data_IF_934237537139
#
_entry.id   IF_934237537139
#
_cell.length_a   1.000
_cell.length_b   1.000
_cell.length_c   1.000
_cell.angle_alpha   90.00
_cell.angle_beta   90.00
_cell.angle_gamma   90.00
#
_symmetry.space_group_name_H-M   'P 1'
#
loop_
_entity.id
_entity.type
_entity.pdbx_description
1 polymer ?
#
# COMPACT_ATOMS: atom_id res chain seq x y z
N UNK A 1 -22.08 6.64 9.90
CA UNK A 1 -22.18 4.82 9.29
C UNK A 1 -21.28 4.04 10.02
N UNK A 2 -21.35 3.36 10.79
CA UNK A 2 -20.06 2.72 11.05
C UNK A 2 -19.56 1.50 9.70
N UNK A 3 -18.54 1.88 9.38
CA UNK A 3 -17.56 0.82 8.76
C UNK A 3 -17.44 -0.50 8.79
N UNK A 4 -16.82 -1.69 8.20
CA UNK A 4 -16.73 -2.10 8.84
C UNK A 4 -15.35 -2.99 8.64
N UNK A 5 -14.45 -3.35 9.39
CA UNK A 5 -12.89 -3.39 9.11
C UNK A 5 -12.48 -4.37 9.16
N UNK A 6 -13.28 -5.24 8.34
CA UNK A 6 -13.09 -6.99 7.56
C UNK A 6 -13.05 -7.07 6.29
N UNK A 7 -12.24 -8.15 6.00
CA UNK A 7 -11.78 -7.91 4.49
C UNK A 7 -13.42 -9.34 3.79
N UNK A 8 -14.11 -8.70 2.92
CA UNK A 8 -15.14 -9.51 2.02
C UNK A 8 -14.92 -9.82 1.16
N UNK A 9 -14.88 -11.71 0.88
CA UNK A 9 -14.17 -11.78 -0.59
C UNK A 9 -15.34 -11.78 -1.26
N UNK A 10 -15.77 -10.53 -1.97
CA UNK A 10 -17.39 -10.64 -2.62
C UNK A 10 -17.22 -8.97 -3.48
N UNK A 11 -18.17 -8.69 -4.07
CA UNK A 11 -18.54 -7.81 -4.59
C UNK A 11 -18.92 -6.51 -3.75
N UNK A 12 -18.65 -6.03 -2.77
CA UNK A 12 -18.99 -5.15 -1.82
C UNK A 12 -18.07 -4.20 -1.99
N UNK A 13 -19.01 -2.84 -1.83
CA UNK A 13 -18.44 -1.37 -1.48
C UNK A 13 -18.65 -0.80 -0.68
N UNK A 14 -17.75 -0.59 0.25
CA UNK A 14 -18.44 0.51 1.42
C UNK A 14 -18.73 1.94 1.05
N UNK A 15 -19.01 2.76 1.24
CA UNK A 15 -18.93 4.23 0.93
C UNK A 15 -19.52 5.39 2.28
N UNK A 16 -18.19 6.46 2.32
CA UNK A 16 -18.67 7.22 3.38
C UNK A 16 -18.36 8.85 2.81
N UNK A 17 -19.12 9.63 3.33
CA UNK A 17 -19.39 11.15 2.96
C UNK A 17 -18.37 11.88 4.02
N UNK A 18 -16.90 12.72 3.75
CA UNK A 18 -16.64 13.24 4.18
C UNK A 18 -16.33 14.27 4.09
N UNK A 19 -15.97 15.69 5.06
CA UNK A 19 -16.51 17.40 4.31
C UNK A 19 -15.00 17.55 4.10
N UNK A 20 -13.85 16.68 4.86
CA UNK A 20 -12.53 17.66 4.44
C UNK A 20 -11.78 16.50 3.89
N UNK A 21 -10.55 16.82 3.18
CA UNK A 21 -9.51 15.99 2.94
C UNK A 21 -8.77 15.28 3.80
N UNK A 22 -8.77 16.06 4.72
CA UNK A 22 -7.66 15.44 5.88
C UNK A 22 -8.47 14.17 6.63
N UNK A 23 -10.31 14.72 6.84
CA UNK A 23 -11.41 13.30 6.97
C UNK A 23 -11.07 12.42 6.52
N UNK A 24 -10.81 12.47 5.15
CA UNK A 24 -10.84 11.32 4.26
C UNK A 24 -9.51 10.33 4.07
N UNK A 25 -8.39 11.15 5.07
CA UNK A 25 -7.16 10.45 5.00
C UNK A 25 -7.42 9.60 6.57
N UNK A 26 -7.89 10.56 7.43
CA UNK A 26 -7.90 9.76 8.67
C UNK A 26 -9.19 8.94 8.46
N UNK A 27 -9.78 8.61 8.15
CA UNK A 27 -10.57 7.26 7.69
C UNK A 27 -10.17 6.74 6.96
N UNK A 28 -9.57 6.78 5.55
CA UNK A 28 -8.43 5.77 4.99
C UNK A 28 -7.57 5.16 5.29
N UNK A 29 -6.54 5.70 6.65
CA UNK A 29 -6.19 5.45 7.90
C UNK A 29 -6.66 4.46 8.98
N UNK A 30 -8.03 4.43 9.33
CA UNK A 30 -8.89 3.82 10.20
C UNK A 30 -9.16 2.38 9.83
N UNK A 31 -8.46 1.56 9.60
CA UNK A 31 -8.11 0.04 9.06
C UNK A 31 -7.00 -0.67 10.02
N UNK A 32 -7.28 -2.31 9.78
CA UNK A 32 -6.00 -2.96 9.96
C UNK A 32 -5.47 -3.46 9.22
N UNK A 33 -5.82 -2.86 7.19
CA UNK A 33 -5.23 -3.19 6.27
C UNK A 33 -4.58 -1.88 5.83
N UNK A 34 -3.88 -2.02 4.73
CA UNK A 34 -3.29 -1.39 4.17
C UNK A 34 -2.39 -1.76 2.76
N UNK A 35 -3.41 -2.64 1.93
CA UNK A 35 -2.30 -3.17 0.36
C UNK A 35 -2.69 -1.89 -0.53
N UNK A 36 -3.77 -1.42 -0.71
CA UNK A 36 -3.67 -0.12 -1.91
C UNK A 36 -4.91 1.04 -1.40
N UNK A 37 -4.50 1.97 -1.94
CA UNK A 37 -4.58 3.34 -1.89
C UNK A 37 -5.41 3.90 -3.21
N UNK A 38 -6.18 4.65 -3.30
CA UNK A 38 -6.20 5.69 -4.64
C UNK A 38 -6.91 6.46 -3.89
N UNK A 39 -6.65 8.15 -4.81
CA UNK A 39 -6.69 9.14 -5.04
C UNK A 39 -7.15 9.38 -6.21
N UNK A 40 -8.46 9.68 -6.35
CA UNK A 40 -9.56 10.34 -8.04
C UNK A 40 -9.72 12.00 -7.38
N UNK A 41 -9.03 12.78 -8.02
CA UNK A 41 -8.87 14.37 -8.28
C UNK A 41 -8.61 14.86 -9.61
N UNK A 42 -9.44 15.88 -10.19
CA UNK A 42 -9.01 17.10 -10.69
C UNK A 42 -7.69 18.14 -9.56
N UNK A 43 -7.68 18.11 -8.74
CA UNK A 43 -6.61 18.79 -7.81
C UNK A 43 -4.91 17.94 -7.79
N UNK A 44 -4.07 18.02 -9.10
CA UNK A 44 -3.05 17.12 -8.73
C UNK A 44 -2.17 17.38 -7.35
N UNK A 45 -2.36 18.95 -7.04
CA UNK A 45 -1.20 19.58 -5.39
C UNK A 45 -1.83 18.45 -4.45
N UNK A 46 -3.01 17.60 -4.41
CA UNK A 46 -3.78 16.94 -3.49
C UNK A 46 -2.81 15.34 -3.55
N UNK A 47 -1.99 15.06 -4.12
CA UNK A 47 -1.43 13.49 -4.46
C UNK A 47 0.05 13.42 -3.07
N UNK A 48 0.68 14.39 -3.44
CA UNK A 48 1.70 14.65 -2.99
C UNK A 48 1.40 14.26 -1.32
N UNK A 49 0.59 15.10 -0.81
CA UNK A 49 0.36 15.13 0.55
C UNK A 49 -0.63 13.53 1.18
N UNK A 50 -1.00 12.85 -0.18
CA UNK A 50 -1.84 11.86 -0.28
C UNK A 50 -1.03 10.76 0.39
N UNK A 51 0.27 10.74 -0.56
CA UNK A 51 0.79 9.57 -0.85
C UNK A 51 1.91 9.46 1.04
N UNK A 52 2.06 10.99 1.19
CA UNK A 52 2.74 10.69 2.56
C UNK A 52 1.66 10.63 3.66
N UNK A 53 0.52 10.89 3.39
CA UNK A 53 0.38 10.71 5.35
C UNK A 53 -1.36 9.29 5.14
N UNK A 54 -1.16 8.57 3.96
CA UNK A 54 -1.89 7.66 3.78
C UNK A 54 -0.94 6.13 3.49
N UNK A 55 -1.59 5.22 4.76
CA UNK A 55 -1.40 4.16 5.31
C UNK A 55 -1.31 2.73 4.11
N UNK A 56 -0.86 3.08 2.99
CA UNK A 56 -0.83 1.78 1.84
C UNK A 56 0.55 1.12 1.33
N UNK A 57 0.95 0.10 1.21
CA UNK A 57 1.66 -0.21 0.11
C UNK A 57 1.83 0.14 -1.42
N UNK A 58 0.53 0.44 -1.89
CA UNK A 58 0.39 0.91 -3.07
C UNK A 58 -0.80 1.95 -3.06
N UNK A 59 -0.22 2.93 -3.87
CA UNK A 59 -0.97 4.41 -3.82
C UNK A 59 -0.94 5.23 -5.59
N UNK A 60 -2.33 4.93 -5.82
CA UNK A 60 -2.82 5.43 -6.81
C UNK A 60 -3.08 7.01 -7.30
N UNK A 61 -2.83 7.71 -8.46
CA UNK A 61 -3.48 8.55 -8.52
C UNK A 61 -4.65 8.67 -10.25
N UNK A 62 -5.55 9.40 -10.07
CA UNK A 62 -6.44 8.75 -10.83
C UNK A 62 -6.18 7.30 -11.96
N UNK A 63 -6.46 6.79 -11.43
CA UNK A 63 -5.90 5.28 -11.45
C UNK A 63 -6.62 3.93 -10.82
N UNK A 64 -6.81 2.86 -11.28
CA UNK A 64 -7.13 1.52 -9.94
C UNK A 64 -6.49 1.72 -9.03
N UNK A 65 -7.17 0.95 -7.53
CA UNK A 65 -6.08 0.62 -6.97
C UNK A 65 -5.23 -1.13 -7.25
N UNK A 66 -5.69 -1.63 -8.55
CA UNK A 66 -5.09 -2.87 -9.35
C UNK A 66 -3.32 -2.44 -10.03
N UNK A 67 -3.08 -3.61 -9.94
CA UNK A 67 -1.56 -3.08 -10.87
C UNK A 67 -0.34 -3.13 -9.12
N UNK A 68 0.09 -5.01 -10.02
CA UNK A 68 1.62 -4.81 -9.56
C UNK A 68 2.76 -4.92 -10.54
N UNK A 69 4.04 -4.32 -10.40
CA UNK A 69 5.30 -4.45 -11.06
C UNK A 69 6.13 -5.25 -10.91
N UNK A 70 6.81 -6.05 -11.53
CA UNK A 70 8.13 -6.07 -10.94
C UNK A 70 9.40 -5.50 -10.43
N UNK A 71 9.36 -4.30 -11.42
CA UNK A 71 10.35 -3.05 -11.12
C UNK A 71 9.53 -2.08 -10.01
N UNK A 72 8.95 -2.38 -9.17
CA UNK A 72 8.61 -2.34 -8.01
C UNK A 72 8.55 -3.00 -7.12
N UNK A 73 8.43 -2.28 -5.82
CA UNK A 73 7.99 -3.10 -4.21
C UNK A 73 6.16 -3.75 -4.32
N UNK A 74 6.21 -4.61 -4.01
CA UNK A 74 4.27 -4.88 -3.82
C UNK A 74 4.27 -5.51 -2.56
N UNK A 75 3.56 -5.10 -1.63
CA UNK A 75 3.16 -5.41 -0.53
C UNK A 75 2.40 -4.40 -0.07
N UNK A 76 1.55 -4.81 1.31
CA UNK A 76 0.77 -3.94 1.80
C UNK A 76 1.65 -4.07 3.51
N UNK A 77 1.06 -3.33 4.16
CA UNK A 77 1.34 -2.90 5.59
C UNK A 77 -0.13 -3.94 6.85
N UNK A 78 0.09 -3.42 7.76
CA UNK A 78 -0.97 -3.97 8.90
C UNK A 78 -1.08 -5.83 8.49
N UNK A 79 -2.37 -5.67 8.13
CA UNK A 79 -3.61 -7.63 7.81
C UNK A 79 -2.50 -7.69 6.62
N UNK A 80 -2.63 -6.68 5.57
CA UNK A 80 -2.26 -7.03 4.42
C UNK A 80 -0.63 -7.27 3.61
N UNK A 81 -0.01 -7.85 4.65
CA UNK A 81 1.65 -7.45 4.59
C UNK A 81 1.87 -8.15 5.69
N UNK A 82 3.24 -9.05 5.63
CA UNK A 82 4.18 -9.41 6.19
C UNK A 82 5.71 -8.97 6.71
N UNK A 83 5.68 -7.74 6.44
CA UNK A 83 7.26 -6.33 6.42
C UNK A 83 8.05 -7.29 5.67
N UNK A 84 7.46 -7.86 4.20
CA UNK A 84 8.51 -8.04 3.46
C UNK A 84 7.77 -8.12 2.16
N UNK A 85 8.09 -6.89 1.56
CA UNK A 85 7.43 -6.26 0.30
C UNK A 85 8.02 -7.20 -0.92
N UNK A 86 7.34 -8.06 -1.57
CA UNK A 86 7.37 -9.13 -2.89
C UNK A 86 7.73 -8.11 -4.07
N UNK A 87 7.87 -7.92 -5.23
CA UNK A 87 8.39 -7.73 -6.64
C UNK A 87 9.72 -7.81 -6.51
N UNK A 88 10.09 -5.95 -6.79
CA UNK A 88 11.72 -5.85 -6.70
C UNK A 88 12.33 -6.42 -5.61
N UNK A 89 11.92 -6.52 -4.79
CA UNK A 89 12.58 -7.10 -3.18
C UNK A 89 12.79 -8.92 -3.42
N UNK A 90 11.74 -9.34 -4.02
CA UNK A 90 11.80 -10.79 -3.54
C UNK A 90 13.18 -11.41 -4.28
N UNK A 91 13.95 -11.04 -4.65
CA UNK A 91 15.46 -11.65 -4.75
C UNK A 91 16.06 -11.68 -3.75
N UNK A 92 15.93 -10.44 -2.95
CA UNK A 92 16.79 -10.01 -1.87
C UNK A 92 16.51 -11.49 -0.54
N UNK A 93 14.81 -11.35 -0.14
CA UNK A 93 14.58 -12.13 0.54
C UNK A 93 14.29 -13.92 0.44
N UNK A 94 14.75 -14.36 -1.07
CA UNK A 94 14.06 -15.47 -1.87
C UNK A 94 15.84 -16.37 -2.07
N UNK A 95 16.96 -15.51 -1.31
CA UNK A 95 18.45 -15.92 -1.33
C UNK A 95 18.96 -15.53 0.06
N UNK A 96 19.72 -16.90 0.57
CA UNK A 96 20.50 -16.59 1.72
C UNK A 96 21.86 -15.46 1.48
N UNK A 97 22.45 -14.60 2.02
CA UNK A 97 23.63 -14.05 1.85
C UNK A 97 24.23 -14.89 2.04
N UNK A 98 26.23 -15.10 1.48
CA UNK A 98 26.89 -15.53 1.89
C UNK A 98 27.99 -14.70 1.88
N UNK A 99 28.80 -14.24 2.64
CA UNK A 99 30.26 -13.90 2.63
C UNK A 99 31.36 -14.68 2.58
N UNK A 100 32.46 -14.71 2.03
CA UNK A 100 33.93 -15.23 1.80
C UNK A 100 35.12 -14.92 1.47
N UNK A 101 35.92 -14.78 2.28
CA UNK A 101 37.28 -13.92 2.27
C UNK A 101 38.44 -14.89 1.54
N UNK A 102 39.14 -14.61 0.75
CA UNK A 102 39.97 -15.80 0.00
C UNK A 102 41.54 -14.79 0.22
N UNK A 103 42.33 -15.38 1.03
CA UNK A 103 43.64 -15.02 0.84
C UNK A 103 44.29 -15.46 -0.07
N UNK A 104 45.04 -15.06 -0.90
CA UNK A 104 46.28 -15.43 -1.68
C UNK A 104 47.41 -15.85 -0.36
N UNK A 105 47.75 -17.33 -0.22
CA UNK A 105 49.11 -18.03 -0.07
C UNK A 105 50.36 -17.20 -0.51
#
# INVERSE_FOLDING_TARGET
TKLFDEENFGPMLQVSFVDTFQEAIDLANNTKYGLAAGLISDNKALFKPFVQAVNAGVINFNSTTTGASGAFPFGGIGRSGNLRPAGFYAADYCAWPKASIIKKL
#
